data_IF_944475076285
#
_entry.id   IF_944475076285
#
_cell.length_a   1.000
_cell.length_b   1.000
_cell.length_c   1.000
_cell.angle_alpha   90.00
_cell.angle_beta   90.00
_cell.angle_gamma   90.00
#
_symmetry.space_group_name_H-M   'P 1'
#
loop_
_entity.id
_entity.type
_entity.pdbx_description
1 polymer ?
#
# COMPACT_ATOMS: atom_id res chain seq x y z
N UNK A 1 6.40 8.05 -20.81
CA UNK A 1 7.73 7.92 -21.35
C UNK A 1 8.53 9.08 -22.09
N UNK A 2 7.49 9.70 -22.89
CA UNK A 2 7.98 11.19 -23.81
C UNK A 2 9.12 11.67 -23.11
N UNK A 3 8.66 12.28 -21.98
CA UNK A 3 9.68 12.93 -20.82
C UNK A 3 11.03 12.66 -21.33
N UNK A 4 11.27 10.95 -20.64
CA UNK A 4 12.75 10.50 -20.27
C UNK A 4 13.09 10.40 -21.62
N UNK A 5 12.21 9.69 -22.90
CA UNK A 5 12.73 9.78 -24.66
C UNK A 5 13.25 10.98 -25.17
N UNK A 6 12.75 12.02 -24.07
CA UNK A 6 13.05 13.67 -24.79
C UNK A 6 14.82 14.24 -24.52
N UNK A 7 14.24 13.17 -23.36
CA UNK A 7 15.85 14.39 -22.32
C UNK A 7 16.89 13.55 -22.91
N UNK A 8 18.47 14.91 -22.88
CA UNK A 8 19.69 14.30 -23.99
C UNK A 8 20.74 13.69 -23.37
N UNK A 9 20.11 13.29 -21.81
CA UNK A 9 21.64 12.39 -20.72
C UNK A 9 21.11 11.30 -20.28
N UNK A 10 19.29 10.36 -20.61
CA UNK A 10 18.88 9.56 -20.81
C UNK A 10 18.80 8.42 -22.26
N UNK A 11 19.69 7.40 -21.82
CA UNK A 11 19.47 6.36 -22.71
C UNK A 11 18.44 5.22 -22.29
N UNK A 12 17.42 4.86 -23.22
CA UNK A 12 16.27 3.71 -23.01
C UNK A 12 16.93 2.39 -23.78
N UNK A 13 16.99 1.41 -23.34
CA UNK A 13 17.35 0.28 -23.66
C UNK A 13 16.49 -0.46 -23.54
N UNK A 14 15.60 -1.10 -24.08
CA UNK A 14 13.99 -2.22 -24.10
C UNK A 14 14.83 -3.95 -24.03
N UNK A 15 15.43 -3.99 -23.44
CA UNK A 15 15.64 -5.48 -22.85
C UNK A 15 15.44 -5.76 -21.59
N UNK A 16 15.75 -7.03 -20.73
CA UNK A 16 15.74 -7.68 -19.91
C UNK A 16 16.67 -7.82 -19.53
N UNK A 17 16.74 -7.23 -17.96
CA UNK A 17 18.26 -7.73 -17.26
C UNK A 17 17.93 -8.49 -16.19
N UNK A 18 19.19 -9.79 -16.84
CA UNK A 18 18.76 -10.85 -16.33
C UNK A 18 19.68 -11.38 -15.08
N UNK A 19 20.45 -10.21 -14.93
CA UNK A 19 21.61 -10.71 -13.77
C UNK A 19 21.64 -9.28 -12.97
N UNK A 20 22.63 -9.01 -11.53
CA UNK A 20 22.92 -7.75 -11.43
C UNK A 20 23.75 -7.13 -12.00
N UNK A 21 23.56 -5.78 -12.21
CA UNK A 21 24.37 -5.00 -13.02
C UNK A 21 26.15 -4.79 -12.56
N UNK A 22 27.14 -4.49 -13.79
CA UNK A 22 28.06 -5.28 -13.96
C UNK A 22 29.31 -4.49 -12.73
N UNK A 23 29.94 -5.01 -11.81
CA UNK A 23 30.92 -4.30 -10.54
C UNK A 23 31.31 -3.57 -10.87
N UNK A 24 31.70 -3.16 -12.36
CA UNK A 24 32.51 -1.87 -12.70
C UNK A 24 31.89 -0.54 -13.09
N UNK A 25 30.41 -0.82 -12.61
CA UNK A 25 29.78 0.23 -12.76
C UNK A 25 29.99 1.33 -11.61
N UNK A 26 30.21 2.54 -11.81
CA UNK A 26 30.33 3.71 -10.31
C UNK A 26 28.45 3.67 -9.47
N UNK A 27 27.97 3.46 -10.36
CA UNK A 27 26.28 3.62 -9.50
C UNK A 27 25.22 2.91 -10.61
N UNK A 28 24.50 1.77 -9.77
CA UNK A 28 23.21 1.29 -10.55
C UNK A 28 22.07 0.63 -9.78
N UNK A 29 20.71 1.25 -9.56
CA UNK A 29 19.73 1.22 -9.18
C UNK A 29 18.42 0.20 -9.74
N UNK A 30 18.33 -0.55 -8.94
CA UNK A 30 17.33 -1.83 -9.52
C UNK A 30 16.21 -1.29 -9.17
N UNK A 31 15.15 -1.16 -9.76
CA UNK A 31 13.93 -0.41 -9.40
C UNK A 31 13.08 -0.99 -9.99
N UNK A 32 12.89 -2.54 -10.33
CA UNK A 32 11.84 -3.47 -11.04
C UNK A 32 10.67 -3.84 -10.44
N UNK A 33 10.08 -3.17 -9.33
CA UNK A 33 9.16 -3.13 -8.77
C UNK A 33 8.73 -4.85 -8.31
N UNK A 34 7.14 -5.42 -8.23
CA UNK A 34 7.19 -6.37 -7.67
C UNK A 34 7.58 -7.53 -8.60
N UNK A 35 7.10 -7.33 -9.62
CA UNK A 35 7.16 -8.18 -10.93
C UNK A 35 8.87 -8.35 -11.14
N UNK A 36 9.67 -8.49 -10.18
CA UNK A 36 10.91 -8.55 -10.53
C UNK A 36 11.70 -9.96 -11.02
N UNK A 37 11.94 -9.99 -12.74
CA UNK A 37 12.14 -10.92 -13.39
C UNK A 37 12.96 -12.23 -12.53
N UNK A 38 12.46 -13.30 -12.60
CA UNK A 38 12.91 -14.71 -12.02
C UNK A 38 14.41 -14.67 -12.19
N UNK A 39 15.23 -14.06 -12.73
CA UNK A 39 16.98 -14.71 -13.01
C UNK A 39 17.43 -13.43 -11.99
N UNK A 40 16.63 -12.32 -12.52
CA UNK A 40 17.32 -10.84 -11.90
C UNK A 40 16.91 -11.45 -10.13
N UNK A 41 15.60 -12.10 -10.13
CA UNK A 41 15.62 -12.26 -8.58
C UNK A 41 16.15 -13.09 -8.02
N UNK A 42 17.00 -14.54 -8.28
CA UNK A 42 17.47 -15.62 -8.35
C UNK A 42 18.92 -14.74 -7.79
N UNK A 43 19.90 -14.10 -8.73
CA UNK A 43 21.22 -12.79 -9.05
C UNK A 43 20.81 -12.11 -7.43
N UNK A 44 19.99 -11.45 -7.45
CA UNK A 44 19.58 -10.79 -5.91
C UNK A 44 19.98 -11.70 -4.74
N UNK A 45 19.10 -13.01 -5.02
CA UNK A 45 19.21 -14.04 -3.90
C UNK A 45 20.08 -14.67 -3.10
N UNK A 46 20.99 -14.60 -4.82
CA UNK A 46 22.33 -15.21 -4.42
C UNK A 46 23.85 -14.35 -3.39
N UNK A 47 23.33 -13.16 -3.61
CA UNK A 47 24.08 -12.27 -3.42
C UNK A 47 23.89 -11.51 -2.12
N UNK A 48 22.40 -11.84 -1.42
CA UNK A 48 21.79 -11.42 -0.28
C UNK A 48 21.35 -12.41 0.60
N UNK A 49 21.62 -13.64 -0.10
CA UNK A 49 21.39 -14.99 0.95
C UNK A 49 19.79 -15.13 0.62
N UNK A 50 19.07 -16.23 0.30
CA UNK A 50 17.95 -16.83 0.17
C UNK A 50 17.35 -15.86 0.72
N UNK A 51 17.43 -16.02 2.08
CA UNK A 51 16.37 -15.35 3.31
C UNK A 51 15.91 -13.81 3.00
N UNK A 52 16.60 -13.68 1.88
CA UNK A 52 16.31 -11.98 1.70
C UNK A 52 15.55 -11.95 0.90
N UNK A 53 14.72 -12.29 0.32
CA UNK A 53 13.67 -12.37 -0.57
C UNK A 53 12.37 -12.38 0.10
N UNK A 54 11.59 -11.98 -0.16
CA UNK A 54 9.69 -12.25 0.08
C UNK A 54 9.10 -12.00 -0.84
N UNK A 55 7.60 -12.74 -0.99
CA UNK A 55 6.72 -12.62 -1.97
C UNK A 55 5.32 -12.73 -1.46
N UNK A 56 4.79 -11.43 -1.61
CA UNK A 56 3.41 -11.43 -1.58
C UNK A 56 2.67 -10.18 -2.48
N UNK A 57 1.73 -10.72 -2.92
CA UNK A 57 -0.01 -9.71 -3.19
C UNK A 57 -0.79 -10.88 -3.19
N UNK A 58 -2.16 -10.44 -2.49
CA UNK A 58 -3.28 -10.91 -2.59
C UNK A 58 -3.84 -9.94 -3.36
N UNK A 59 -5.00 -10.15 -4.64
CA UNK A 59 -6.01 -9.49 -5.73
C UNK A 59 -6.92 -9.63 -5.29
N UNK A 60 -7.59 -8.89 -5.61
CA UNK A 60 -8.88 -8.41 -4.94
C UNK A 60 -9.67 -8.87 -6.33
N UNK A 61 -10.98 -9.78 -6.63
CA UNK A 61 -11.88 -9.81 -7.44
C UNK A 61 -12.19 -8.63 -8.60
N UNK A 62 -12.32 -8.83 -9.45
CA UNK A 62 -13.15 -7.59 -10.33
C UNK A 62 -14.69 -8.69 -10.97
N UNK A 63 -15.55 -7.50 -10.67
CA UNK A 63 -17.30 -7.66 -11.38
C UNK A 63 -17.41 -7.09 -12.47
N UNK A 64 -18.04 -7.39 -13.60
CA UNK A 64 -18.96 -6.56 -14.55
C UNK A 64 -20.01 -6.34 -14.10
N UNK A 65 -20.22 -4.99 -14.44
CA UNK A 65 -21.28 -3.85 -13.81
C UNK A 65 -22.32 -3.88 -14.52
N UNK A 66 -22.64 -4.64 -15.30
CA UNK A 66 -24.16 -4.74 -15.91
C UNK A 66 -24.61 -5.84 -14.95
N UNK A 67 -23.84 -7.01 -14.21
CA UNK A 67 -24.38 -7.67 -13.22
C UNK A 67 -24.52 -7.60 -11.60
N UNK A 68 -24.47 -6.15 -11.53
CA UNK A 68 -24.74 -5.55 -10.11
C UNK A 68 -25.83 -5.17 -9.94
N UNK A 69 -26.73 -5.46 -8.96
CA UNK A 69 -28.10 -4.97 -8.67
C UNK A 69 -27.95 -3.56 -8.04
N UNK A 70 -28.24 -2.79 -9.14
CA UNK A 70 -28.26 -1.37 -8.31
C UNK A 70 -29.49 -0.66 -7.92
N UNK A 71 -30.90 -1.78 -8.00
CA UNK A 71 -31.62 -1.11 -7.01
C UNK A 71 -31.61 -1.34 -5.56
N UNK A 72 -30.39 -2.26 -5.34
CA UNK A 72 -30.20 -2.49 -3.77
C UNK A 72 -28.43 -1.53 -3.65
N UNK A 73 -27.39 -1.26 -4.49
CA UNK A 73 -26.44 -0.85 -4.61
C UNK A 73 -26.60 0.43 -4.81
N UNK A 74 -25.46 1.70 -4.44
CA UNK A 74 -25.50 2.80 -4.99
C UNK A 74 -24.43 3.35 -4.96
N UNK A 75 -24.57 4.28 -5.73
CA UNK A 75 -22.73 5.17 -6.36
C UNK A 75 -22.83 6.39 -4.85
N UNK A 76 -21.57 6.04 -4.03
CA UNK A 76 -21.13 7.26 -3.21
C UNK A 76 -19.90 7.16 -2.71
N UNK A 77 -18.77 7.99 -2.90
CA UNK A 77 -17.78 8.28 -1.98
C UNK A 77 -18.25 8.58 -0.39
N UNK A 78 -17.25 7.76 0.69
CA UNK A 78 -17.11 8.38 1.96
C UNK A 78 -17.45 10.20 2.24
N UNK A 79 -18.21 10.63 2.79
CA UNK A 79 -18.52 11.85 3.40
C UNK A 79 -19.10 12.92 1.93
N UNK A 80 -19.53 12.21 0.71
CA UNK A 80 -19.56 12.60 -0.02
C UNK A 80 -17.90 13.61 -0.69
N UNK A 81 -17.08 13.34 0.14
CA UNK A 81 -15.80 13.51 -0.20
C UNK A 81 -15.59 13.56 -1.99
N UNK A 82 -15.46 14.49 -3.10
CA UNK A 82 -14.70 14.43 -4.41
C UNK A 82 -13.08 14.58 -4.03
N UNK A 83 -12.79 13.06 -4.72
CA UNK A 83 -11.59 13.33 -4.98
C UNK A 83 -10.37 13.91 -6.19
N UNK A 84 -9.37 13.73 -5.84
CA UNK A 84 -8.53 14.65 -7.14
C UNK A 84 -8.89 14.37 -8.66
N UNK A 85 -10.12 14.88 -9.43
CA UNK A 85 -10.60 14.50 -10.64
C UNK A 85 -11.86 13.01 -10.55
N UNK A 86 -12.49 13.10 -8.94
CA UNK A 86 -13.49 12.30 -8.97
C UNK A 86 -15.07 13.68 -8.97
N UNK A 87 -15.81 12.61 -8.31
CA UNK A 87 -17.26 13.58 -8.27
C UNK A 87 -17.76 13.35 -7.12
N UNK A 88 -17.38 12.52 -6.32
CA UNK A 88 -17.61 11.97 -5.40
C UNK A 88 -19.14 10.88 -5.20
N UNK A 89 -18.98 10.06 -6.26
CA UNK A 89 -19.46 9.00 -6.56
C UNK A 89 -18.76 7.23 -7.17
N UNK A 90 -17.53 7.95 -6.75
CA UNK A 90 -16.27 7.20 -7.33
C UNK A 90 -16.56 5.99 -6.92
N UNK A 91 -17.26 5.19 -6.33
CA UNK A 91 -17.91 3.88 -5.49
C UNK A 91 -18.96 3.38 -5.81
N UNK A 92 -19.51 2.34 -5.96
CA UNK A 92 -20.54 1.41 -5.69
C UNK A 92 -20.45 0.52 -4.04
N UNK A 93 -21.71 1.12 -3.43
CA UNK A 93 -21.66 0.54 -2.32
C UNK A 93 -22.61 -0.52 -2.61
N UNK A 94 -22.37 -1.88 -1.80
CA UNK A 94 -23.07 -3.16 -1.47
C UNK A 94 -23.33 -3.24 0.10
N UNK A 95 -24.57 -3.01 0.53
CA UNK A 95 -25.09 -2.90 2.07
C UNK A 95 -25.42 -4.17 2.16
N UNK A 96 -24.96 -4.52 4.15
CA UNK A 96 -25.68 -5.41 4.42
C UNK A 96 -25.68 -5.33 5.86
N UNK A 97 -27.14 -5.90 6.60
CA UNK A 97 -27.12 -5.96 7.68
C UNK A 97 -26.41 -7.08 8.30
N UNK A 98 -26.88 -6.85 9.62
CA UNK A 98 -25.87 -7.66 10.90
C UNK A 98 -25.91 -8.87 10.19
N UNK A 99 -27.33 -9.62 10.55
CA UNK A 99 -27.12 -11.16 9.93
C UNK A 99 -26.36 -11.24 8.96
N UNK A 100 -26.75 -10.50 7.59
CA UNK A 100 -26.10 -10.83 6.23
C UNK A 100 -24.35 -11.05 6.45
N UNK A 101 -24.04 -10.11 7.49
CA UNK A 101 -23.00 -9.66 7.71
C UNK A 101 -22.05 -10.76 8.40
N UNK A 102 -22.48 -11.31 9.66
CA UNK A 102 -22.08 -12.86 10.52
C UNK A 102 -22.16 -13.83 9.88
N UNK A 103 -23.23 -14.12 8.90
CA UNK A 103 -23.24 -15.59 8.01
C UNK A 103 -22.29 -15.28 6.92
N UNK A 104 -21.65 -13.95 5.78
CA UNK A 104 -20.95 -13.67 5.40
C UNK A 104 -19.05 -13.91 5.58
N UNK A 105 -19.11 -13.31 7.43
CA UNK A 105 -17.76 -13.80 7.84
C UNK A 105 -17.85 -15.25 7.62
N UNK A 106 -18.72 -15.68 8.25
CA UNK A 106 -18.72 -17.22 8.88
C UNK A 106 -18.44 -17.96 7.48
N UNK A 107 -18.97 -17.72 6.37
CA UNK A 107 -18.70 -18.54 5.25
C UNK A 107 -17.29 -17.98 4.85
N UNK A 108 -16.56 -17.11 4.99
CA UNK A 108 -15.13 -16.29 4.90
C UNK A 108 -14.33 -17.54 5.48
N UNK A 109 -14.71 -17.81 6.88
CA UNK A 109 -14.34 -18.75 7.77
C UNK A 109 -14.10 -20.08 7.26
N UNK A 110 -15.31 -20.29 6.61
CA UNK A 110 -15.36 -21.96 6.45
C UNK A 110 -14.84 -22.10 5.21
N UNK A 111 -14.74 -21.53 4.36
CA UNK A 111 -14.09 -21.48 2.92
C UNK A 111 -13.48 -21.72 2.49
N UNK A 112 -13.00 -23.05 1.51
CA UNK A 112 -11.86 -23.67 1.58
C UNK A 112 -10.91 -23.09 0.59
N UNK A 113 -9.17 -22.97 1.27
CA UNK A 113 -8.12 -21.75 0.53
C UNK A 113 -6.97 -23.19 -0.06
N UNK A 114 -6.49 -22.18 -1.09
CA UNK A 114 -5.68 -22.66 -1.79
C UNK A 114 -4.18 -23.19 -1.04
N UNK A 115 -3.93 -24.46 -0.83
CA UNK A 115 -2.93 -25.04 -0.01
C UNK A 115 -1.55 -24.33 -0.47
N UNK A 116 -0.59 -24.02 1.17
CA UNK A 116 0.55 -23.58 0.39
C UNK A 116 1.41 -23.64 -0.54
N UNK A 117 2.08 -23.48 -0.69
CA UNK A 117 3.38 -24.16 -1.59
C UNK A 117 4.67 -23.98 -0.69
N UNK A 118 5.74 -24.43 -0.66
CA UNK A 118 6.16 -24.64 0.49
C UNK A 118 7.51 -23.76 0.36
N UNK A 119 7.29 -22.22 -0.69
CA UNK A 119 7.89 -21.21 -0.23
C UNK A 119 6.63 -19.56 0.06
N UNK A 120 5.26 -20.19 0.64
CA UNK A 120 4.66 -18.80 1.05
C UNK A 120 4.83 -18.93 2.58
N UNK A 121 5.88 -18.89 3.22
CA UNK A 121 5.90 -18.99 4.62
C UNK A 121 6.04 -17.55 5.27
N UNK A 122 5.89 -16.63 4.22
CA UNK A 122 5.72 -15.24 4.50
C UNK A 122 4.94 -14.78 5.35
N UNK A 123 4.81 -13.98 6.47
CA UNK A 123 4.13 -13.29 7.17
C UNK A 123 2.98 -12.02 6.25
N UNK A 124 1.62 -12.43 6.62
CA UNK A 124 1.02 -11.47 5.34
C UNK A 124 1.23 -9.73 5.94
N UNK A 125 1.16 -9.43 4.80
CA UNK A 125 1.66 -7.45 5.21
C UNK A 125 0.06 -7.50 5.69
N UNK A 126 -0.29 -6.69 6.81
CA UNK A 126 -0.97 -6.42 7.50
C UNK A 126 -2.32 -4.71 6.97
N UNK A 127 -1.40 -4.19 5.90
CA UNK A 127 -2.15 -3.24 5.05
C UNK A 127 -3.19 -3.69 3.70
N UNK A 128 -2.82 -4.90 3.69
CA UNK A 128 -3.25 -6.01 1.97
C UNK A 128 -3.49 -7.46 2.51
N UNK A 129 -4.16 -7.89 3.61
CA UNK A 129 -4.74 -8.63 4.22
C UNK A 129 -5.90 -9.20 3.34
N UNK A 130 -5.91 -10.66 2.98
CA UNK A 130 -6.74 -11.69 2.93
C UNK A 130 -7.96 -11.52 3.32
N UNK A 131 -8.87 -11.18 2.68
CA UNK A 131 -10.27 -10.85 3.43
C UNK A 131 -10.52 -12.20 4.25
N UNK A 132 -10.70 -13.16 3.96
CA UNK A 132 -10.30 -14.33 5.35
C UNK A 132 -9.75 -14.32 6.24
N UNK A 133 -8.64 -13.67 5.94
CA UNK A 133 -7.78 -13.61 7.34
C UNK A 133 -7.60 -12.51 8.62
N UNK A 134 -8.29 -11.44 7.67
CA UNK A 134 -9.15 -10.36 8.84
C UNK A 134 -10.32 -11.02 9.46
N UNK A 135 -11.24 -12.33 8.59
CA UNK A 135 -12.00 -12.92 9.25
C UNK A 135 -11.64 -13.33 10.58
N UNK A 136 -10.49 -14.41 10.40
CA UNK A 136 -9.79 -15.43 11.28
C UNK A 136 -9.40 -14.17 12.82
N UNK A 137 -9.12 -13.49 12.55
CA UNK A 137 -8.72 -12.47 13.32
C UNK A 137 -9.22 -11.74 14.13
N UNK A 138 -10.99 -11.52 13.97
CA UNK A 138 -11.60 -11.34 14.47
C UNK A 138 -13.12 -10.99 13.34
N UNK A 139 -14.38 -11.06 14.22
CA UNK A 139 -15.77 -10.99 12.99
C UNK A 139 -16.00 -9.49 13.07
N UNK A 140 -14.98 -8.52 13.85
CA UNK A 140 -14.72 -6.97 13.52
C UNK A 140 -14.13 -6.46 13.10
N UNK A 141 -13.07 -7.13 12.69
CA UNK A 141 -11.92 -6.91 12.06
C UNK A 141 -12.25 -6.00 10.36
N UNK A 142 -13.04 -7.14 9.96
CA UNK A 142 -13.59 -6.55 8.29
C UNK A 142 -14.24 -5.15 8.38
N UNK A 143 -15.40 -5.05 9.40
CA UNK A 143 -15.97 -4.10 9.46
C UNK A 143 -15.61 -2.19 10.26
N UNK A 144 -13.99 -2.70 10.56
CA UNK A 144 -13.20 -1.59 11.49
C UNK A 144 -12.49 -1.26 9.86
N UNK A 145 -12.15 -2.54 8.89
CA UNK A 145 -11.14 -2.49 7.95
C UNK A 145 -11.44 -2.26 6.62
N UNK A 146 -12.25 -2.74 5.83
CA UNK A 146 -12.79 -2.90 3.97
C UNK A 146 -14.31 -2.62 3.98
N UNK A 147 -15.05 -3.45 5.07
CA UNK A 147 -16.11 -3.13 5.00
C UNK A 147 -16.54 -1.98 5.99
N UNK A 148 -16.23 -1.09 6.19
CA UNK A 148 -16.46 -0.07 6.98
C UNK A 148 -17.73 0.17 6.80
N UNK A 149 -18.76 1.05 7.35
CA UNK A 149 -19.80 1.58 6.59
C UNK A 149 -20.27 3.32 6.79
N UNK A 150 -18.63 3.79 7.51
CA UNK A 150 -18.98 5.04 7.84
C UNK A 150 -18.78 5.65 7.44
N UNK A 151 -19.48 7.18 6.92
CA UNK A 151 -19.66 8.23 5.78
C UNK A 151 -20.65 7.80 4.79
N UNK A 152 -21.70 6.74 4.54
CA UNK A 152 -22.61 6.48 3.53
C UNK A 152 -23.48 6.74 4.15
N UNK A 153 -24.37 6.80 3.16
CA UNK A 153 -25.96 6.73 3.22
C UNK A 153 -26.66 6.26 2.57
N UNK A 154 -27.74 4.75 2.14
CA UNK A 154 -27.76 4.18 1.09
C UNK A 154 -28.82 5.28 0.44
N UNK A 155 -29.42 5.30 -0.45
CA UNK A 155 -30.33 6.20 -1.39
C UNK A 155 -31.73 5.42 -1.72
N UNK A 156 -31.16 4.42 -1.49
CA UNK A 156 -32.30 3.34 -1.48
C UNK A 156 -33.37 3.29 -0.14
N UNK A 157 -32.74 3.04 0.93
CA UNK A 157 -32.63 3.09 2.04
C UNK A 157 -32.27 4.55 3.04
N UNK A 158 -32.58 5.61 3.34
CA UNK A 158 -31.80 6.48 3.72
C UNK A 158 -31.95 6.41 5.11
N UNK A 159 -32.85 5.89 5.91
CA UNK A 159 -33.35 5.81 7.83
C UNK A 159 -32.27 4.49 8.04
N UNK A 160 -32.42 3.62 7.26
CA UNK A 160 -31.39 2.41 7.94
C UNK A 160 -29.97 3.02 8.11
N UNK A 161 -29.09 2.30 8.57
CA UNK A 161 -27.77 2.21 8.58
C UNK A 161 -27.11 0.99 8.84
N UNK A 162 -26.23 0.65 7.11
CA UNK A 162 -26.46 -0.67 6.75
C UNK A 162 -25.21 -0.85 8.44
N UNK A 163 -24.69 -2.35 8.66
CA UNK A 163 -24.21 -2.59 9.58
C UNK A 163 -22.42 -3.26 8.80
N UNK A 164 -22.59 -3.23 7.65
CA UNK A 164 -21.14 -3.59 7.15
C UNK A 164 -21.55 -2.99 5.46
N UNK A 165 -20.67 -2.37 4.77
CA UNK A 165 -20.53 -2.68 3.10
C UNK A 165 -19.46 -2.84 2.21
N UNK A 166 -19.72 -3.82 1.23
CA UNK A 166 -18.43 -3.70 0.23
C UNK A 166 -18.48 -2.92 -0.73
N UNK A 167 -17.21 -1.56 -1.16
CA UNK A 167 -16.87 -0.61 -1.49
C UNK A 167 -16.39 -1.56 -2.79
N UNK A 168 -16.75 -1.26 -4.42
CA UNK A 168 -16.53 -1.29 -5.65
C UNK A 168 -16.18 0.11 -6.41
N UNK A 169 -15.07 0.08 -7.13
CA UNK A 169 -14.44 1.48 -7.65
C UNK A 169 -14.43 0.50 -9.47
N UNK A 170 -14.38 1.45 -10.17
CA UNK A 170 -14.21 1.72 -11.23
C UNK A 170 -12.83 1.25 -11.58
N UNK A 171 -12.58 -0.04 -12.21
CA UNK A 171 -11.18 -0.48 -12.62
C UNK A 171 -11.16 -0.20 -14.12
N UNK A 172 -12.01 -0.13 -15.32
CA UNK A 172 -11.44 0.24 -16.42
C UNK A 172 -12.31 1.94 -17.09
N UNK A 173 -11.85 2.69 -17.75
CA UNK A 173 -12.28 3.71 -18.23
C UNK A 173 -13.54 3.47 -18.39
N UNK A 174 -14.01 2.38 -19.30
CA UNK A 174 -15.07 2.15 -20.09
C UNK A 174 -16.29 2.36 -18.69
N UNK A 175 -16.45 2.30 -17.74
CA UNK A 175 -16.94 1.64 -16.64
C UNK A 175 -17.76 0.40 -16.27
N UNK A 176 -17.28 -0.71 -17.53
CA UNK A 176 -17.90 -1.91 -17.68
C UNK A 176 -17.71 -2.79 -16.57
N UNK A 177 -15.93 -2.51 -15.71
CA UNK A 177 -15.81 -3.39 -14.91
C UNK A 177 -15.20 -2.89 -13.50
N UNK A 178 -15.74 -3.22 -12.22
CA UNK A 178 -15.64 -2.17 -10.90
C UNK A 178 -14.74 -3.76 -10.07
N UNK A 179 -13.62 -3.57 -9.49
CA UNK A 179 -12.94 -3.77 -8.57
C UNK A 179 -13.25 -3.65 -7.08
N UNK A 180 -13.51 -4.73 -6.12
CA UNK A 180 -13.93 -5.32 -4.66
C UNK A 180 -12.87 -4.66 -4.10
N UNK A 181 -12.95 -3.84 -3.82
CA UNK A 181 -11.94 -2.71 -2.78
C UNK A 181 -11.62 -3.50 -1.13
N UNK A 182 -10.67 -3.91 -0.88
CA UNK A 182 -10.29 -4.55 -0.34
C UNK A 182 -10.41 -5.92 0.43
N UNK A 183 -10.76 -6.80 -0.84
CA UNK A 183 -11.25 -7.79 -0.91
C UNK A 183 -10.15 -8.72 -1.41
N UNK A 184 -9.10 -8.17 -1.18
CA UNK A 184 -7.61 -9.60 -1.79
C UNK A 184 -8.18 -10.99 -1.12
N UNK A 185 -7.76 -11.77 -1.77
CA UNK A 185 -7.82 -13.02 -1.18
C UNK A 185 -7.37 -14.37 -1.72
N UNK A 186 -6.85 -15.49 -0.83
CA UNK A 186 -6.76 -17.06 -0.98
C UNK A 186 -7.65 -17.98 -1.26
N UNK A 187 -9.17 -17.36 -1.26
CA UNK A 187 -9.88 -18.69 -1.19
C UNK A 187 -10.41 -19.65 -2.69
N UNK A 188 -10.55 -20.37 -2.86
CA UNK A 188 -10.44 -21.05 -3.75
C UNK A 188 -11.33 -20.69 -4.88
N UNK A 189 -11.15 -20.95 -6.41
CA UNK A 189 -12.52 -19.90 -6.89
C UNK A 189 -13.70 -20.09 -6.82
N UNK A 190 -14.13 -21.35 -6.50
CA UNK A 190 -15.12 -21.40 -6.46
C UNK A 190 -15.90 -21.24 -5.03
N UNK A 191 -15.70 -21.08 -4.25
CA UNK A 191 -16.11 -20.04 -2.73
C UNK A 191 -15.65 -18.86 -2.79
N UNK A 192 -14.49 -18.34 -3.75
CA UNK A 192 -15.40 -17.00 -3.95
C UNK A 192 -16.26 -16.61 -4.82
N UNK A 193 -16.70 -17.54 -5.76
CA UNK A 193 -17.70 -17.07 -6.44
C UNK A 193 -19.45 -17.37 -5.37
N UNK A 194 -19.12 -18.51 -4.86
CA UNK A 194 -20.08 -18.87 -3.59
C UNK A 194 -20.21 -17.85 -2.77
N UNK A 195 -19.66 -17.66 -2.19
CA UNK A 195 -19.04 -16.58 -0.25
C UNK A 195 -19.72 -14.93 -0.97
N UNK A 196 -18.73 -14.73 -2.31
CA UNK A 196 -19.18 -13.41 -2.50
C UNK A 196 -20.44 -12.64 -3.58
N UNK A 197 -20.98 -13.51 -3.54
CA UNK A 197 -22.68 -14.00 -4.00
C UNK A 197 -23.45 -13.83 -2.66
N UNK A 198 -22.98 -13.82 -1.66
CA UNK A 198 -23.75 -14.06 -0.80
C UNK A 198 -23.95 -12.06 -0.19
N UNK A 199 -23.08 -11.25 -0.60
CA UNK A 199 -22.83 -9.68 -0.54
C UNK A 199 -24.44 -9.18 -1.63
N UNK A 200 -25.43 -8.59 -0.47
CA UNK A 200 -26.33 -8.33 -1.21
C UNK A 200 -26.39 -7.40 -2.69
N UNK A 201 -26.63 -7.31 -3.80
CA UNK A 201 -26.70 -6.90 -4.66
C UNK A 201 -25.31 -7.40 -5.84
N UNK A 202 -25.34 -8.52 -5.51
CA UNK A 202 -24.04 -9.40 -6.31
C UNK A 202 -24.36 -10.69 -6.39
N UNK A 203 -25.65 -10.96 -5.90
CA UNK A 203 -26.13 -12.25 -6.02
C UNK A 203 -25.55 -13.17 -7.34
N UNK A 204 -25.99 -12.23 -8.16
CA UNK A 204 -26.07 -12.62 -9.70
C UNK A 204 -24.64 -12.36 -10.15
N UNK A 205 -23.49 -12.02 -9.70
CA UNK A 205 -22.10 -11.06 -10.14
C UNK A 205 -21.90 -12.13 -10.95
N UNK A 206 -21.00 -11.36 -12.10
CA UNK A 206 -20.18 -12.34 -13.17
C UNK A 206 -18.95 -11.46 -12.84
N UNK A 207 -17.69 -12.23 -12.31
CA UNK A 207 -16.48 -11.82 -11.95
C UNK A 207 -15.62 -12.10 -13.04
N UNK A 208 -15.16 -10.70 -13.95
CA UNK A 208 -14.20 -11.10 -14.89
C UNK A 208 -12.94 -11.61 -14.94
N UNK A 209 -12.35 -11.37 -13.12
CA UNK A 209 -11.48 -11.73 -12.77
C UNK A 209 -11.70 -11.78 -10.99
N UNK A 210 -11.16 -13.27 -10.99
CA UNK A 210 -11.12 -13.41 -9.57
C UNK A 210 -10.25 -13.59 -8.89
N UNK A 211 -9.72 -13.41 -7.30
CA UNK A 211 -9.07 -12.77 -6.59
C UNK A 211 -7.90 -14.10 -6.66
N UNK A 212 -6.73 -13.80 -6.21
CA UNK A 212 -5.31 -14.55 -5.86
C UNK A 212 -4.33 -13.93 -5.76
N UNK A 213 -3.52 -15.06 -5.35
CA UNK A 213 -2.06 -14.66 -5.10
C UNK A 213 -0.97 -14.35 -6.13
N UNK A 214 -0.55 -13.22 -5.86
CA UNK A 214 0.87 -12.93 -6.70
C UNK A 214 2.15 -12.65 -6.09
N UNK A 215 2.68 -12.59 -7.18
CA UNK A 215 4.49 -12.95 -6.34
C UNK A 215 4.90 -11.36 -6.40
N UNK A 216 4.79 -10.65 -5.07
CA UNK A 216 5.32 -9.07 -5.62
C UNK A 216 6.93 -9.56 -4.49
N UNK A 217 8.20 -9.39 -5.29
CA UNK A 217 9.55 -9.41 -4.77
C UNK A 217 9.56 -8.26 -3.90
N UNK A 218 9.78 -8.45 -2.85
CA UNK A 218 10.81 -7.48 -2.16
C UNK A 218 11.74 -8.05 -1.08
N UNK A 219 13.16 -7.04 -0.81
CA UNK A 219 14.26 -7.30 -0.44
C UNK A 219 13.82 -7.10 1.47
N UNK A 220 14.49 -7.58 2.44
CA UNK A 220 14.58 -7.68 3.46
C UNK A 220 15.71 -6.11 3.85
N UNK A 221 15.35 -5.30 3.24
CA UNK A 221 15.66 -4.07 3.17
C UNK A 221 16.35 -3.35 4.21
N UNK A 222 15.84 -3.58 5.73
CA UNK A 222 16.61 -3.10 6.79
C UNK A 222 17.72 -3.85 7.14
N UNK A 223 18.00 -5.06 6.74
CA UNK A 223 19.18 -6.16 7.18
C UNK A 223 20.08 -5.33 5.56
N UNK A 224 19.59 -5.49 4.72
CA UNK A 224 20.87 -5.44 3.66
C UNK A 224 20.95 -4.05 3.12
N UNK A 225 19.83 -2.79 3.48
CA UNK A 225 20.48 -1.30 2.75
C UNK A 225 20.99 -0.69 3.92
N UNK A 226 21.92 0.12 3.62
CA UNK A 226 22.54 1.40 4.36
C UNK A 226 20.93 2.58 4.31
N UNK A 227 21.01 3.40 5.24
CA UNK A 227 20.33 4.52 4.84
C UNK A 227 20.28 5.62 3.88
N UNK A 228 21.16 5.00 2.75
CA UNK A 228 21.07 5.68 1.01
C UNK A 228 20.51 4.78 0.60
N UNK A 229 20.37 3.63 0.72
CA UNK A 229 19.21 2.25 -0.37
C UNK A 229 20.23 1.63 -0.74
N UNK A 230 21.38 2.34 -0.43
CA UNK A 230 22.75 0.98 -0.79
C UNK A 230 22.86 -0.43 -0.32
N UNK A 231 22.76 -1.39 -1.37
CA UNK A 231 23.30 -2.56 -0.52
C UNK A 231 24.86 -2.55 0.05
N UNK A 232 24.73 -2.88 1.59
CA UNK A 232 25.90 -2.82 2.81
C UNK A 232 26.83 -4.02 2.09
N UNK A 233 26.91 -4.88 1.21
CA UNK A 233 27.42 -5.73 0.47
C UNK A 233 28.07 -5.62 -0.36
N UNK A 234 27.31 -4.35 -1.20
CA UNK A 234 27.95 -4.02 -2.93
C UNK A 234 27.89 -2.29 -3.07
N UNK A 235 29.23 -1.86 -2.86
CA UNK A 235 29.10 -0.17 -3.03
C UNK A 235 28.65 0.19 -4.20
N UNK A 236 28.07 1.17 -4.76
CA UNK A 236 27.42 1.28 -5.77
C UNK A 236 26.42 1.16 -6.41
N UNK A 237 25.76 -0.28 -5.42
CA UNK A 237 24.32 -0.96 -6.17
C UNK A 237 22.98 -0.83 -4.59
N UNK A 238 22.44 0.07 -5.55
CA UNK A 238 21.06 0.98 -4.86
C UNK A 238 19.77 0.02 -5.31
N UNK A 239 18.98 0.06 -4.13
CA UNK A 239 17.26 -0.57 -4.81
C UNK A 239 16.35 0.84 -4.06
N UNK A 240 15.54 0.46 -5.27
CA UNK A 240 14.16 1.95 -4.96
C UNK A 240 12.89 1.36 -5.55
N UNK A 241 11.99 1.80 -5.49
CA UNK A 241 10.38 1.38 -5.29
C UNK A 241 10.38 0.38 -4.53
N UNK A 242 9.48 -0.30 -5.42
CA UNK A 242 8.43 -1.55 -4.45
C UNK A 242 9.56 -2.34 -3.62
N UNK A 243 10.33 -2.61 -4.75
CA UNK A 243 11.23 -4.11 -4.38
C UNK A 243 12.04 -3.60 -2.87
N UNK A 244 12.09 -2.53 -2.81
CA UNK A 244 12.56 -1.77 -1.23
C UNK A 244 11.71 -2.09 0.14
N UNK A 245 10.51 -2.66 -0.16
CA UNK A 245 9.23 -2.65 0.82
C UNK A 245 8.77 -1.37 0.90
N UNK A 246 8.81 -0.66 0.08
CA UNK A 246 7.80 0.26 0.25
C UNK A 246 6.51 0.15 -1.01
N UNK A 247 5.59 0.88 -0.43
CA UNK A 247 4.18 0.32 -1.10
C UNK A 247 3.44 1.49 -1.52
N UNK A 248 2.86 1.56 -2.91
CA UNK A 248 2.16 2.45 -2.95
C UNK A 248 3.46 2.57 -4.35
N UNK A 249 2.39 4.29 -5.79
CA UNK A 249 2.84 4.63 -6.70
C UNK A 249 3.59 5.92 -6.05
N UNK A 250 3.29 6.55 -4.98
CA UNK A 250 3.84 8.26 -4.75
C UNK A 250 5.35 7.36 -4.26
N UNK A 251 4.72 6.49 -2.50
CA UNK A 251 5.84 5.55 -2.19
C UNK A 251 7.14 5.10 -2.88
N UNK A 252 7.02 4.41 -4.28
CA UNK A 252 7.66 4.08 -5.42
C UNK A 252 8.60 5.45 -5.91
N UNK A 253 7.97 6.71 -6.36
CA UNK A 253 8.33 7.69 -6.63
C UNK A 253 9.34 8.20 -5.94
N UNK A 254 9.09 8.32 -4.73
CA UNK A 254 9.47 9.27 -3.72
C UNK A 254 10.99 8.48 -3.40
N UNK A 255 10.95 7.25 -3.21
CA UNK A 255 11.94 6.36 -3.03
C UNK A 255 13.40 6.32 -4.10
N UNK A 256 12.60 6.05 -5.28
CA UNK A 256 13.27 6.13 -6.34
C UNK A 256 13.85 7.25 -6.62
N UNK A 257 13.62 8.55 -6.24
CA UNK A 257 13.78 10.35 -6.35
C UNK A 257 15.36 10.21 -4.85
N UNK A 258 14.74 8.88 -4.09
CA UNK A 258 16.19 9.68 -3.00
C UNK A 258 17.12 8.19 -3.48
N UNK A 259 16.73 7.73 -4.04
CA UNK A 259 17.94 6.76 -4.67
C UNK A 259 18.95 7.46 -5.69
N UNK A 260 17.90 8.29 -6.43
CA UNK A 260 18.67 8.95 -7.71
C UNK A 260 19.14 10.42 -7.27
N UNK A 261 19.26 10.72 -6.15
CA UNK A 261 20.01 11.87 -5.21
C UNK A 261 20.72 11.63 -5.01
N UNK A 262 21.14 10.31 -4.05
CA UNK A 262 22.14 10.16 -3.40
C UNK A 262 23.05 9.24 -4.40
N UNK A 263 22.81 8.52 -5.49
CA UNK A 263 24.14 8.32 -6.14
C UNK A 263 24.50 9.46 -7.16
N UNK A 264 23.65 10.16 -7.58
CA UNK A 264 24.08 11.98 -8.35
C UNK A 264 24.82 12.63 -7.36
N UNK A 265 24.83 12.11 -6.13
CA UNK A 265 25.45 13.36 -4.77
C UNK A 265 26.97 12.45 -4.26
N UNK A 266 26.84 11.20 -4.39
CA UNK A 266 28.62 10.68 -4.29
C UNK A 266 29.07 10.84 -5.86
N UNK A 267 28.43 10.39 -7.10
CA UNK A 267 29.26 10.66 -8.17
C UNK A 267 29.92 12.15 -8.60
N UNK A 268 29.14 13.05 -7.63
CA UNK A 268 29.74 14.26 -7.79
C UNK A 268 30.71 14.41 -6.19
N UNK A 269 31.14 13.70 -6.01
CA UNK A 269 32.13 13.53 -4.47
C UNK A 269 31.11 14.05 -3.18
N UNK A 270 30.26 14.26 -2.94
CA UNK A 270 29.48 14.83 -2.12
C UNK A 270 28.56 13.76 -1.13
N UNK A 271 28.29 14.13 0.29
CA UNK A 271 27.67 12.89 1.06
C UNK A 271 26.19 13.40 0.99
N UNK A 272 25.73 12.37 0.82
CA UNK A 272 24.42 11.83 0.05
C UNK A 272 23.10 12.92 1.41
N UNK A 273 22.56 13.58 1.38
CA UNK A 273 21.52 14.87 2.08
C UNK A 273 20.39 13.51 2.60
N UNK A 274 20.60 13.08 3.90
CA UNK A 274 19.56 12.31 3.88
C UNK A 274 18.10 13.33 4.46
N UNK A 275 16.72 12.91 4.23
CA UNK A 275 15.42 13.67 4.79
C UNK A 275 15.08 13.34 6.38
N UNK A 276 15.05 14.50 6.84
CA UNK A 276 14.51 14.26 8.23
C UNK A 276 13.47 13.33 8.50
N UNK A 277 14.06 12.26 9.54
CA UNK A 277 12.70 11.22 9.99
C UNK A 277 10.85 12.25 10.36
N UNK A 278 11.15 13.25 10.49
CA UNK A 278 9.92 13.95 10.64
C UNK A 278 9.34 14.78 9.04
N UNK A 279 10.08 14.36 8.11
CA UNK A 279 9.21 14.40 6.63
C UNK A 279 8.65 13.17 6.13
N UNK A 280 7.75 13.07 5.04
CA UNK A 280 7.16 12.33 4.99
C UNK A 280 8.40 11.14 4.23
N UNK A 281 9.22 11.77 3.58
CA UNK A 281 10.64 11.31 2.91
C UNK A 281 11.69 10.23 3.74
N UNK A 282 11.43 10.99 5.02
CA UNK A 282 12.88 10.39 6.41
C UNK A 282 11.59 9.55 6.63
N UNK A 283 10.56 9.47 7.21
CA UNK A 283 10.12 8.68 7.85
C UNK A 283 9.40 7.25 6.89
N UNK A 284 9.32 7.44 5.67
CA UNK A 284 9.79 5.94 4.81
C UNK A 284 10.90 5.62 4.80
N UNK A 285 11.47 6.50 4.27
CA UNK A 285 12.99 5.48 4.34
C UNK A 285 13.74 5.44 5.73
N UNK A 286 13.27 5.65 7.00
CA UNK A 286 14.10 4.96 8.37
C UNK A 286 12.86 3.60 8.10
N UNK A 287 11.81 3.78 7.86
CA UNK A 287 11.33 2.47 8.07
C UNK A 287 11.91 1.33 6.98
N UNK A 288 12.12 1.95 5.50
CA UNK A 288 13.20 0.87 4.92
C UNK A 288 14.16 0.54 5.47
N UNK A 289 14.74 1.18 6.06
CA UNK A 289 16.56 0.96 6.35
C UNK A 289 16.73 1.22 7.68
N UNK A 290 15.82 1.10 8.58
CA UNK A 290 16.24 0.59 10.32
C UNK A 290 15.04 0.67 11.25
N UNK A 291 13.77 1.18 11.07
CA UNK A 291 13.01 1.81 11.78
C UNK A 291 11.65 0.41 12.54
N UNK A 292 12.67 -0.35 11.98
CA UNK A 292 11.64 -2.01 12.49
C UNK A 292 12.17 -2.77 13.68
N UNK A 293 11.23 -3.25 14.67
CA UNK A 293 11.57 -3.55 15.93
C UNK A 293 11.89 -5.35 15.42
N UNK A 294 12.81 -5.92 15.52
CA UNK A 294 13.58 -6.80 15.45
C UNK A 294 12.77 -7.57 16.83
N UNK A 295 11.53 -8.28 16.04
CA UNK A 295 10.94 -9.64 17.08
C UNK A 295 11.83 -10.55 16.86
N UNK A 296 12.45 -11.43 18.13
CA UNK A 296 12.91 -12.49 18.14
C UNK A 296 11.82 -13.64 18.53
N UNK A 297 11.40 -13.24 19.20
CA UNK A 297 10.03 -14.10 20.16
C UNK A 297 8.87 -15.09 19.22
N UNK A 298 9.27 -15.33 17.75
CA UNK A 298 8.36 -16.11 17.36
C UNK A 298 9.56 -16.71 15.73
N UNK A 299 9.95 -17.96 16.28
CA UNK A 299 10.61 -18.64 15.18
C UNK A 299 9.98 -18.35 13.76
N UNK A 300 10.12 -17.92 12.91
CA UNK A 300 9.90 -17.98 11.30
C UNK A 300 9.32 -16.47 10.73
N UNK A 301 8.92 -15.81 11.54
CA UNK A 301 8.29 -14.38 11.42
C UNK A 301 9.51 -13.13 10.67
N UNK A 302 9.66 -12.66 9.98
CA UNK A 302 10.29 -11.65 9.74
C UNK A 302 9.36 -10.33 10.10
N UNK A 303 10.34 -9.55 10.87
CA UNK A 303 9.30 -8.50 11.24
C UNK A 303 9.26 -7.17 10.32
N UNK A 304 9.81 -7.44 9.07
CA UNK A 304 10.14 -6.16 8.62
C UNK A 304 8.99 -6.48 7.00
N UNK A 305 7.84 -5.47 6.96
CA UNK A 305 6.71 -5.81 5.94
C UNK A 305 6.79 -4.76 4.71
N UNK A 306 6.71 -4.90 3.84
CA UNK A 306 6.47 -3.59 3.12
C UNK A 306 5.29 -2.72 4.09
N UNK A 307 5.36 -1.17 3.27
CA UNK A 307 4.23 -0.07 3.97
C UNK A 307 4.20 0.91 3.04
N UNK A 308 3.02 1.78 2.94
CA UNK A 308 2.92 2.58 2.69
C UNK A 308 3.18 3.85 3.43
N UNK A 309 3.18 5.35 3.19
CA UNK A 309 3.61 6.62 4.02
C UNK A 309 2.03 6.23 5.36
N UNK A 310 2.64 6.73 6.60
CA UNK A 310 1.13 6.47 7.73
C UNK A 310 1.88 7.40 8.57
N UNK A 311 0.80 7.96 9.35
CA UNK A 311 1.17 8.61 10.45
C UNK A 311 1.73 8.16 11.59
N UNK A 312 1.76 7.21 11.41
CA UNK A 312 2.40 6.00 12.65
C UNK A 312 4.09 6.03 12.35
N UNK A 313 4.67 6.21 11.19
CA UNK A 313 5.86 6.33 10.53
C UNK A 313 6.82 7.73 11.28
N UNK A 314 5.74 8.59 11.96
CA UNK A 314 6.46 10.16 11.98
C UNK A 314 6.63 9.76 13.49
N UNK A 315 7.71 10.47 14.04
CA UNK A 315 7.89 11.15 15.15
C UNK A 315 6.50 11.75 15.95
N UNK A 316 6.48 11.42 16.99
CA UNK A 316 5.09 12.21 18.16
C UNK A 316 5.41 13.93 17.54
N UNK A 317 4.45 14.31 17.56
CA UNK A 317 3.98 15.69 17.96
C UNK A 317 3.41 16.15 19.24
N UNK A 318 3.45 17.19 19.99
CA UNK A 318 2.51 17.42 21.10
C UNK A 318 1.05 18.08 20.23
N UNK A 319 0.57 17.84 20.65
CA UNK A 319 -1.19 18.70 20.37
C UNK A 319 -0.95 19.93 20.69
N UNK A 320 -1.32 20.90 20.25
CA UNK A 320 -1.74 22.16 19.69
C UNK A 320 -2.72 22.34 21.15
N UNK A 321 -2.27 23.58 21.95
CA UNK A 321 -3.27 23.38 23.26
C UNK A 321 -4.46 24.96 22.54
N UNK A 322 -5.46 24.74 22.10
CA UNK A 322 -6.64 25.65 21.71
C UNK A 322 -7.18 26.71 23.32
N UNK A 323 -6.44 27.81 23.81
CA UNK A 323 -7.47 28.61 24.63
C UNK A 323 -7.00 28.45 26.09
N UNK A 324 -5.97 27.35 26.61
CA UNK A 324 -5.41 26.79 27.54
C UNK A 324 -6.48 25.94 28.21
N UNK A 325 -7.59 25.15 26.87
CA UNK A 325 -8.18 23.70 27.07
C UNK A 325 -7.76 22.44 26.76
N UNK A 326 -6.90 21.43 27.37
CA UNK A 326 -6.96 20.26 26.50
C UNK A 326 -7.88 19.49 25.53
N UNK A 327 -7.49 19.62 23.98
CA UNK A 327 -8.74 18.77 23.13
C UNK A 327 -8.58 17.74 23.28
N UNK A 328 -10.00 17.46 23.39
CA UNK A 328 -10.24 15.64 23.58
C UNK A 328 -11.32 14.91 22.36
N UNK A 329 -10.75 13.73 22.31
CA UNK A 329 -11.21 13.06 21.21
C UNK A 329 -11.07 13.19 20.32
N UNK A 330 -12.50 13.31 18.96
CA UNK A 330 -11.79 13.58 17.42
C UNK A 330 -10.56 15.29 17.06
N UNK A 331 -10.86 16.01 18.25
CA UNK A 331 -10.54 17.60 18.05
C UNK A 331 -9.15 16.86 18.17
N UNK A 332 -8.36 16.20 18.98
CA UNK A 332 -7.00 16.25 19.28
C UNK A 332 -6.69 15.21 18.37
N UNK A 333 -7.25 14.51 17.92
CA UNK A 333 -6.65 13.85 16.76
C UNK A 333 -6.28 14.49 15.23
N UNK A 334 -7.64 15.47 15.01
CA UNK A 334 -7.62 16.80 14.18
C UNK A 334 -6.07 17.46 14.16
N UNK A 335 -6.09 17.71 15.29
CA UNK A 335 -5.03 19.32 15.35
C UNK A 335 -3.79 18.24 15.60
N UNK A 336 -3.77 17.05 16.31
CA UNK A 336 -2.30 16.31 16.02
C UNK A 336 -1.80 16.53 14.80
N UNK A 337 -2.69 15.40 13.93
CA UNK A 337 -2.16 15.55 12.63
C UNK A 337 -2.08 16.56 11.64
N UNK A 338 -2.63 17.58 12.02
CA UNK A 338 -2.32 18.84 11.44
C UNK A 338 -0.75 19.45 12.14
N UNK A 339 -0.84 19.44 12.89
CA UNK A 339 0.71 20.26 13.73
C UNK A 339 1.67 18.96 12.90
N UNK A 340 1.72 17.86 12.89
CA UNK A 340 2.55 16.80 12.33
C UNK A 340 2.65 17.03 11.01
N UNK A 341 1.50 17.23 10.15
CA UNK A 341 2.02 17.64 8.50
C UNK A 341 2.77 18.65 8.78
N UNK A 342 2.30 19.89 9.53
CA UNK A 342 2.77 21.16 9.42
C UNK A 342 4.32 21.03 9.62
N UNK A 343 4.60 20.36 10.59
CA UNK A 343 6.17 20.17 11.34
C UNK A 343 6.74 19.42 9.38
N UNK A 344 5.75 18.01 9.04
CA UNK A 344 6.96 17.53 8.38
C UNK A 344 7.32 18.42 6.82
N UNK A 345 6.06 19.50 6.52
CA UNK A 345 6.19 20.15 5.45
C UNK A 345 6.94 21.02 5.66
N UNK A 346 7.56 21.80 6.66
CA UNK A 346 8.45 22.97 7.11
C UNK A 346 9.78 22.02 6.96
N UNK A 347 10.11 20.89 7.51
CA UNK A 347 11.45 20.18 7.83
C UNK A 347 11.47 19.83 6.21
N UNK A 348 11.02 19.18 5.25
CA UNK A 348 10.87 19.25 4.18
C UNK A 348 11.57 20.06 3.10
N UNK A 349 11.12 21.42 3.11
CA UNK A 349 11.78 22.65 2.39
C UNK A 349 12.78 23.26 2.86
N UNK A 350 12.71 22.84 4.65
CA UNK A 350 14.12 23.37 5.11
C UNK A 350 15.69 22.42 4.40
N UNK A 351 14.94 21.33 4.88
CA UNK A 351 16.06 19.99 4.15
C UNK A 351 15.95 20.01 2.44
N UNK A 352 15.08 20.66 1.56
CA UNK A 352 15.54 21.10 0.00
C UNK A 352 16.01 22.28 0.03
N UNK A 353 16.66 23.35 0.72
CA UNK A 353 16.90 24.43 0.93
C UNK A 353 15.81 25.56 0.64
N UNK A 354 14.55 25.18 0.75
CA UNK A 354 13.37 26.33 -0.14
C UNK A 354 13.12 27.38 0.90
N UNK A 355 12.96 28.07 0.60
CA UNK A 355 12.51 29.47 1.23
C UNK A 355 11.11 29.21 1.62
N UNK A 356 11.08 29.78 3.00
CA UNK A 356 9.95 29.53 4.13
C UNK A 356 9.23 30.66 3.05
N UNK A 357 8.29 30.26 2.69
CA UNK A 357 7.15 30.89 2.07
C UNK A 357 6.25 31.42 3.34
N UNK A 358 5.92 32.63 3.75
CA UNK A 358 5.30 33.10 4.56
C UNK A 358 3.84 32.93 4.88
N UNK A 359 3.54 32.09 5.85
CA UNK A 359 1.93 31.33 5.89
C UNK A 359 0.98 32.04 4.97
N UNK A 360 0.51 31.58 3.72
CA UNK A 360 -1.00 32.35 3.82
C UNK A 360 -1.73 31.87 4.87
N UNK A 361 -2.36 32.92 5.76
CA UNK A 361 -3.80 32.56 6.67
C UNK A 361 -4.71 32.45 5.70
N UNK A 362 -5.69 31.08 5.74
CA UNK A 362 -6.44 30.82 5.27
C UNK A 362 -7.16 29.60 6.21
#
# INVERSE_FOLDING_TARGET
>A
TAELEAHPLITISREEITGLPPQDWAQAIIATGPLTAPSLAEAIAETTGADALAFFDAIAPIIHFDTIDMDVCWFQSRYDKVGPGGTGKDYINCPMDKPQYEAFIQALLDGGKTDFKEWEGTPYFDGCLPIEVMAERGAETARHGPMKPMGLTNAHNPQVKAYAVVQLRQDNALGTLYNMVGFQTKLKHAEQVRIFRMIPGLENAEFARLGGLHRNTYINSPVLLDPTLQLKGREGLRFAGQITGCEGYVESAAVGLLAGRFAAAELQGRSPSIPPVTTAFGALLNHITGGHIVSEDEAGKRSFQPMNVNFGLFPPVEAPKSEGKRLRGKEKIVAKRHALTSRALADCRDWLGLEQSAQAAE
#
